data_IF_317816744887
#
_entry.id   IF_317816744887
#
_cell.length_a   1.000
_cell.length_b   1.000
_cell.length_c   1.000
_cell.angle_alpha   90.00
_cell.angle_beta   90.00
_cell.angle_gamma   90.00
#
_symmetry.space_group_name_H-M   'P 1'
#
loop_
_entity.id
_entity.type
_entity.pdbx_description
1 polymer ?
#
# COMPACT_ATOMS: atom_id res chain seq x y z
N UNK A 1 1.65 37.12 -37.04
CA UNK A 1 2.75 36.57 -37.01
C UNK A 1 3.04 37.05 -35.34
N UNK A 2 2.79 36.62 -33.94
CA UNK A 2 2.85 36.99 -33.17
C UNK A 2 4.17 36.91 -32.57
N UNK A 3 5.13 38.00 -32.02
CA UNK A 3 6.49 37.73 -31.54
C UNK A 3 6.14 36.95 -30.20
N UNK A 4 7.06 35.68 -30.29
CA UNK A 4 7.61 35.21 -29.12
C UNK A 4 8.25 35.66 -28.59
N UNK A 5 8.18 36.59 -27.50
CA UNK A 5 8.88 37.20 -26.23
C UNK A 5 9.75 36.01 -25.40
N UNK A 6 11.09 35.68 -26.21
CA UNK A 6 12.25 34.77 -25.85
C UNK A 6 11.94 34.57 -23.97
N UNK A 7 11.72 33.38 -23.38
CA UNK A 7 11.36 33.04 -22.32
C UNK A 7 12.81 33.17 -21.56
N UNK A 8 13.19 33.83 -21.94
CA UNK A 8 14.97 33.65 -20.93
C UNK A 8 14.76 33.57 -19.91
N UNK A 9 14.01 34.05 -18.77
CA UNK A 9 13.93 34.03 -17.87
C UNK A 9 13.13 33.05 -16.03
N UNK A 10 12.21 32.38 -16.85
CA UNK A 10 11.51 32.04 -16.02
C UNK A 10 11.65 30.98 -15.56
N UNK A 11 11.56 30.66 -14.42
CA UNK A 11 11.67 29.51 -13.46
C UNK A 11 10.23 29.32 -12.60
N UNK A 12 9.47 27.60 -13.70
CA UNK A 12 8.53 27.58 -12.97
C UNK A 12 8.36 26.41 -11.90
N UNK A 13 8.22 26.67 -10.50
CA UNK A 13 8.12 25.58 -9.44
C UNK A 13 6.87 25.05 -9.03
N UNK A 14 6.77 23.77 -9.51
CA UNK A 14 5.74 23.34 -8.21
C UNK A 14 5.80 22.65 -7.59
N UNK A 15 5.34 23.21 -6.21
CA UNK A 15 5.58 22.79 -4.90
C UNK A 15 5.38 21.43 -4.70
N UNK A 16 5.35 20.56 -3.43
CA UNK A 16 5.33 18.98 -3.46
C UNK A 16 3.91 19.10 -3.32
N UNK A 17 3.24 18.83 -3.68
CA UNK A 17 1.40 18.16 -3.71
C UNK A 17 1.03 16.52 -3.87
N UNK A 18 -0.05 16.34 -3.08
CA UNK A 18 -0.37 15.28 -2.74
C UNK A 18 -0.43 14.39 -4.63
N UNK A 19 -0.52 12.67 -5.12
CA UNK A 19 -0.44 12.80 -6.28
C UNK A 19 -0.78 11.14 -6.00
N UNK A 20 -1.23 10.88 -7.46
CA UNK A 20 -1.92 9.50 -7.74
C UNK A 20 -0.75 9.27 -9.08
N UNK A 21 0.07 8.19 -9.12
CA UNK A 21 0.84 7.76 -9.95
C UNK A 21 0.14 6.77 -11.06
N UNK A 22 -0.39 6.32 -12.40
CA UNK A 22 -0.61 5.79 -13.31
C UNK A 22 0.36 5.05 -14.00
N UNK A 23 0.33 3.90 -14.89
CA UNK A 23 0.99 3.73 -15.79
C UNK A 23 0.44 2.58 -16.27
N UNK A 24 0.90 2.26 -17.70
CA UNK A 24 0.10 0.64 -17.81
C UNK A 24 1.67 0.03 -18.00
N UNK A 25 1.71 -1.62 -17.31
CA UNK A 25 2.13 -2.58 -17.40
C UNK A 25 2.87 -3.21 -18.44
N UNK A 26 3.92 -2.91 -18.83
CA UNK A 26 4.58 -3.12 -20.14
C UNK A 26 4.63 -4.92 -20.34
N UNK A 27 4.29 -5.80 -19.41
CA UNK A 27 3.91 -7.29 -19.59
C UNK A 27 2.75 -7.75 -19.24
N UNK A 28 2.11 -7.01 -18.34
CA UNK A 28 0.66 -7.55 -17.84
C UNK A 28 -0.28 -6.35 -18.75
N UNK A 29 -0.21 -5.47 -19.69
CA UNK A 29 -0.70 -4.64 -20.28
C UNK A 29 -1.81 -3.91 -19.08
N UNK A 30 -1.45 -4.31 -18.02
CA UNK A 30 -2.57 -3.68 -17.23
C UNK A 30 -2.46 -2.27 -16.26
N UNK A 31 -3.47 -1.15 -16.60
CA UNK A 31 -3.14 -0.03 -16.09
C UNK A 31 -3.06 -0.45 -14.45
N UNK A 32 -1.71 0.32 -13.95
CA UNK A 32 -1.33 -0.05 -12.37
C UNK A 32 -1.19 1.63 -12.29
N UNK A 33 -1.98 1.38 -10.55
CA UNK A 33 -1.95 2.88 -9.69
C UNK A 33 -0.80 2.58 -8.66
N UNK A 34 -0.57 3.61 -8.33
CA UNK A 34 0.39 4.45 -6.76
C UNK A 34 -0.23 5.22 -6.34
N UNK A 35 -0.99 4.67 -5.19
CA UNK A 35 -1.85 5.75 -4.63
C UNK A 35 -1.66 4.90 -2.74
N UNK A 36 -0.81 6.15 -2.30
CA UNK A 36 -1.18 6.12 -0.83
C UNK A 36 -1.58 6.91 0.10
N UNK A 37 -2.95 6.45 0.60
CA UNK A 37 -3.84 7.40 1.02
C UNK A 37 -3.59 7.27 2.54
N UNK A 38 -2.45 7.32 3.62
CA UNK A 38 -2.17 7.08 4.74
C UNK A 38 -2.44 7.97 5.63
N UNK A 39 -2.84 9.37 5.08
CA UNK A 39 -3.12 10.71 5.77
C UNK A 39 -1.45 11.16 5.56
N UNK A 40 -0.87 11.45 6.38
CA UNK A 40 -0.05 12.77 5.88
C UNK A 40 1.36 12.06 5.62
N UNK A 41 0.93 10.94 5.35
CA UNK A 41 1.99 9.85 4.36
C UNK A 41 1.36 9.68 2.95
N UNK A 42 1.43 10.45 2.15
CA UNK A 42 0.78 10.42 0.59
C UNK A 42 1.80 10.18 -0.19
N UNK A 43 1.75 9.61 -1.38
CA UNK A 43 3.00 9.79 -2.12
C UNK A 43 2.63 11.45 -2.88
N UNK A 44 3.82 12.10 -3.24
CA UNK A 44 3.90 13.41 -3.47
C UNK A 44 4.62 13.43 -4.44
N UNK A 45 4.35 14.57 -5.39
CA UNK A 45 4.98 14.99 -7.10
C UNK A 45 5.20 16.15 -6.60
N UNK A 46 6.17 17.00 -6.75
CA UNK A 46 6.88 17.56 -7.28
C UNK A 46 7.68 18.62 -8.34
N UNK A 47 7.85 19.19 -9.36
CA UNK A 47 8.33 19.58 -10.41
C UNK A 47 8.89 20.93 -10.28
N UNK A 48 10.25 20.85 -11.13
CA UNK A 48 10.75 22.36 -11.07
C UNK A 48 11.11 22.75 -12.36
N UNK A 49 11.15 23.63 -13.19
CA UNK A 49 11.39 23.85 -14.59
C UNK A 49 12.34 25.38 -14.89
N UNK A 50 13.39 25.11 -14.87
CA UNK A 50 14.81 26.12 -15.05
C UNK A 50 14.40 26.53 -16.73
N UNK A 51 13.93 27.90 -16.97
CA UNK A 51 13.87 28.31 -18.86
C UNK A 51 15.61 28.70 -19.28
N UNK A 52 16.27 29.33 -17.83
CA UNK A 52 17.78 29.71 -18.29
C UNK A 52 18.84 28.37 -18.30
N UNK A 53 18.64 27.63 -17.20
CA UNK A 53 19.34 26.29 -17.84
C UNK A 53 18.09 24.93 -18.29
N UNK A 54 18.13 24.25 -19.77
CA UNK A 54 17.63 24.03 -20.03
C UNK A 54 17.36 22.18 -18.75
N UNK A 55 16.95 22.75 -17.65
CA UNK A 55 17.07 21.70 -16.87
C UNK A 55 15.27 21.52 -15.95
N UNK A 56 15.01 20.22 -16.02
CA UNK A 56 13.37 19.98 -14.73
C UNK A 56 13.94 18.80 -14.32
N UNK A 57 13.21 19.08 -13.08
CA UNK A 57 12.96 17.91 -12.01
C UNK A 57 11.75 17.76 -11.98
N UNK A 58 11.53 16.67 -12.11
CA UNK A 58 10.11 15.73 -11.86
C UNK A 58 10.55 14.62 -10.94
N UNK A 59 9.49 14.66 -10.05
CA UNK A 59 9.98 13.68 -9.07
C UNK A 59 9.08 13.46 -8.07
N UNK A 60 8.91 12.33 -7.85
CA UNK A 60 7.81 11.31 -6.85
C UNK A 60 8.44 10.98 -5.59
N UNK A 61 7.85 11.50 -4.42
CA UNK A 61 8.04 10.99 -2.90
C UNK A 61 7.33 9.91 -2.50
N UNK A 62 7.59 8.82 -2.26
CA UNK A 62 7.02 7.69 -1.91
C UNK A 62 7.16 7.16 -0.65
N UNK A 63 5.81 7.19 0.34
CA UNK A 63 6.66 6.83 1.81
C UNK A 63 6.51 5.10 2.05
N UNK A 64 7.29 4.71 2.59
CA UNK A 64 7.29 3.49 2.78
C UNK A 64 7.97 2.71 4.30
N UNK A 65 7.65 2.03 4.77
CA UNK A 65 8.66 1.66 5.92
C UNK A 65 9.40 -0.06 5.58
N UNK A 66 10.61 0.37 5.75
CA UNK A 66 11.84 -0.39 5.94
C UNK A 66 12.13 -1.48 6.60
N UNK A 67 12.31 -3.01 6.35
CA UNK A 67 12.17 -3.76 7.72
C UNK A 67 13.92 -3.35 8.30
N UNK A 68 14.87 -2.93 7.67
CA UNK A 68 16.40 -2.08 8.60
C UNK A 68 16.24 -0.69 9.12
N UNK A 69 14.74 -0.14 9.56
CA UNK A 69 14.18 1.13 10.37
C UNK A 69 13.56 0.43 11.76
N UNK A 70 13.40 1.51 12.31
CA UNK A 70 12.22 1.46 13.75
C UNK A 70 10.75 2.02 13.27
N UNK A 71 10.32 1.06 12.31
CA UNK A 71 8.95 1.48 12.23
C UNK A 71 8.87 2.60 11.32
N UNK A 72 9.39 3.80 11.57
CA UNK A 72 9.05 4.88 10.44
C UNK A 72 9.51 5.08 9.25
N UNK A 73 8.77 5.90 8.51
CA UNK A 73 8.41 5.90 6.89
C UNK A 73 10.03 6.43 6.69
N UNK A 74 10.30 5.71 5.48
CA UNK A 74 11.52 6.35 4.83
C UNK A 74 11.17 6.65 3.56
N UNK A 75 11.38 7.76 3.03
CA UNK A 75 10.49 8.26 1.72
C UNK A 75 11.64 7.79 0.55
N UNK A 76 10.63 7.19 -0.26
CA UNK A 76 11.85 7.07 -1.87
C UNK A 76 11.78 8.11 -2.75
N UNK A 77 12.50 8.55 -3.12
CA UNK A 77 12.72 9.04 -4.65
C UNK A 77 12.65 8.34 -5.83
N UNK A 78 11.52 8.72 -6.89
CA UNK A 78 11.74 8.42 -7.80
C UNK A 78 11.58 9.52 -9.14
N UNK A 79 13.08 9.84 -9.72
CA UNK A 79 13.27 10.92 -10.33
C UNK A 79 12.23 10.19 -11.52
N UNK A 80 11.84 11.17 -12.42
CA UNK A 80 10.82 10.83 -13.62
C UNK A 80 11.69 11.81 -14.47
N UNK A 81 12.07 10.83 -15.58
CA UNK A 81 13.18 11.65 -17.01
C UNK A 81 12.24 11.45 -18.51
N UNK A 82 11.16 12.65 -18.35
CA UNK A 82 10.36 12.96 -19.56
C UNK A 82 11.07 13.09 -21.00
N UNK A 83 11.13 12.62 -21.90
CA UNK A 83 11.52 12.96 -23.37
C UNK A 83 10.44 14.18 -23.95
N UNK A 84 8.97 13.66 -23.35
CA UNK A 84 7.81 14.70 -24.00
C UNK A 84 6.98 14.57 -22.51
N UNK A 85 6.45 16.09 -22.99
CA UNK A 85 5.14 15.49 -21.67
C UNK A 85 4.28 15.78 -22.74
N UNK A 86 3.21 14.41 -22.86
CA UNK A 86 2.32 14.73 -24.01
C UNK A 86 1.29 15.73 -24.08
N UNK A 87 0.56 16.36 -22.89
CA UNK A 87 -0.13 16.95 -22.54
C UNK A 87 -0.50 16.93 -20.87
N UNK A 88 -2.21 17.40 -21.10
CA UNK A 88 -2.43 17.67 -19.57
C UNK A 88 -3.63 16.42 -19.97
N UNK A 89 -4.11 15.31 -19.28
CA UNK A 89 -5.21 14.78 -19.15
C UNK A 89 -6.55 15.19 -18.75
N UNK A 90 -7.58 15.99 -19.35
CA UNK A 90 -8.44 16.99 -18.94
C UNK A 90 -9.17 15.92 -18.17
N UNK A 91 -9.97 15.78 -17.34
CA UNK A 91 -11.19 15.59 -16.30
C UNK A 91 -12.14 14.27 -16.79
N UNK A 92 -12.24 15.06 -18.59
CA UNK A 92 -13.62 13.84 -18.96
C UNK A 92 -12.48 12.57 -19.83
N UNK A 93 -11.03 12.62 -19.60
CA UNK A 93 -10.52 11.11 -20.19
C UNK A 93 -9.54 10.43 -18.50
N UNK A 94 -10.22 11.27 -17.42
CA UNK A 94 -9.79 10.22 -16.33
C UNK A 94 -10.52 8.99 -15.60
N UNK A 95 -9.77 8.19 -15.58
CA UNK A 95 -10.38 6.83 -14.86
C UNK A 95 -11.47 6.74 -13.80
N UNK A 96 -12.14 6.23 -13.40
CA UNK A 96 -13.02 5.99 -12.07
C UNK A 96 -12.25 5.48 -11.02
N UNK A 97 -10.69 4.73 -11.38
CA UNK A 97 -9.95 4.39 -10.24
C UNK A 97 -9.72 5.48 -9.42
N UNK A 98 -9.27 6.62 -10.82
CA UNK A 98 -8.49 7.87 -10.22
C UNK A 98 -9.15 8.62 -9.27
N UNK A 99 -10.46 9.05 -10.20
CA UNK A 99 -11.39 9.89 -9.47
C UNK A 99 -12.31 9.36 -8.13
N UNK A 100 -12.34 8.21 -7.49
CA UNK A 100 -12.68 8.30 -6.67
C UNK A 100 -11.33 8.20 -5.06
N UNK A 101 -10.43 8.55 -5.35
CA UNK A 101 -9.35 8.82 -4.92
C UNK A 101 -9.43 10.30 -4.24
N UNK A 102 -9.91 11.42 -5.23
CA UNK A 102 -10.00 12.60 -5.10
C UNK A 102 -11.23 12.99 -5.02
N UNK A 103 -11.59 14.20 -4.25
CA UNK A 103 -12.58 14.97 -3.46
C UNK A 103 -13.02 15.82 -4.71
N UNK A 104 -12.25 15.98 -5.66
CA UNK A 104 -12.02 17.47 -7.29
C UNK A 104 -11.77 16.49 -7.96
N UNK A 105 -11.76 16.73 -9.42
CA UNK A 105 -11.76 17.08 -10.59
C UNK A 105 -9.90 16.76 -10.66
N UNK A 106 -9.28 15.42 -10.88
CA UNK A 106 -7.56 15.86 -10.72
C UNK A 106 -7.40 15.83 -12.04
N UNK A 107 -6.43 16.86 -12.49
CA UNK A 107 -5.68 17.04 -13.84
C UNK A 107 -4.62 16.25 -13.73
N UNK A 108 -4.13 15.28 -14.60
CA UNK A 108 -3.70 14.30 -14.98
C UNK A 108 -2.00 14.60 -15.97
N UNK A 109 -0.76 14.76 -15.33
CA UNK A 109 0.28 15.31 -16.40
C UNK A 109 0.74 13.72 -16.96
N UNK A 110 0.65 14.00 -17.89
CA UNK A 110 1.64 12.65 -18.84
C UNK A 110 2.97 12.63 -19.83
N UNK A 111 3.31 11.59 -19.21
CA UNK A 111 4.80 11.77 -19.44
C UNK A 111 5.37 10.66 -20.43
N UNK A 112 5.42 11.20 -21.22
CA UNK A 112 6.25 9.89 -22.11
C UNK A 112 7.58 9.86 -21.79
N UNK A 113 8.56 8.93 -21.15
CA UNK A 113 10.06 8.53 -21.22
C UNK A 113 11.17 8.01 -22.20
N UNK A 114 12.23 8.59 -22.81
CA UNK A 114 12.71 7.46 -23.28
C UNK A 114 14.05 6.68 -22.20
N UNK A 115 13.88 7.07 -20.97
CA UNK A 115 14.83 6.62 -20.24
C UNK A 115 13.91 6.09 -18.97
N UNK A 116 14.26 5.07 -18.39
CA UNK A 116 13.70 4.47 -17.27
C UNK A 116 13.51 5.39 -15.94
N UNK A 117 12.82 5.80 -15.23
CA UNK A 117 12.92 6.10 -13.97
C UNK A 117 14.29 5.25 -12.92
N UNK A 118 14.34 6.33 -12.10
CA UNK A 118 15.65 6.11 -11.12
C UNK A 118 14.79 6.28 -9.90
N UNK A 119 15.45 5.24 -9.23
CA UNK A 119 15.13 5.47 -7.26
C UNK A 119 16.19 5.79 -6.56
N UNK A 120 16.11 7.24 -5.83
CA UNK A 120 16.83 7.24 -5.15
C UNK A 120 16.92 7.01 -3.46
N UNK A 121 17.40 6.00 -2.76
CA UNK A 121 17.02 5.82 -1.47
C UNK A 121 18.41 6.05 -0.57
N UNK A 122 18.21 6.09 0.85
CA UNK A 122 19.10 6.61 1.63
C UNK A 122 20.48 5.90 1.68
N UNK A 123 21.41 6.48 2.00
CA UNK A 123 23.14 5.80 1.39
C UNK A 123 23.51 4.66 2.30
N UNK A 124 22.77 4.41 3.43
CA UNK A 124 22.92 3.54 4.59
C UNK A 124 22.06 2.27 4.45
N UNK A 125 20.97 2.27 3.49
CA UNK A 125 20.67 1.11 2.73
C UNK A 125 21.51 0.12 2.54
N UNK A 126 21.58 -0.96 3.11
CA UNK A 126 22.49 -2.27 2.02
C UNK A 126 22.08 -2.23 0.44
N UNK A 127 23.16 -2.79 -0.11
CA UNK A 127 23.11 -3.43 -1.37
C UNK A 127 22.14 -4.31 -2.01
N UNK A 128 21.75 -4.61 -1.13
CA UNK A 128 20.72 -6.17 -1.25
C UNK A 128 19.39 -5.09 -1.28
N UNK A 129 18.81 -6.23 -2.19
CA UNK A 129 17.27 -5.77 -2.26
C UNK A 129 16.37 -5.46 -1.28
N UNK A 130 15.94 -4.23 -1.11
CA UNK A 130 14.97 -3.68 -0.27
C UNK A 130 14.14 -4.25 0.24
N UNK A 131 14.19 -4.81 1.65
CA UNK A 131 13.21 -5.60 2.64
C UNK A 131 12.10 -4.59 3.05
N UNK A 132 10.70 -4.74 2.91
CA UNK A 132 10.09 -3.58 3.72
C UNK A 132 9.44 -5.09 5.19
N UNK A 133 8.98 -4.02 6.06
CA UNK A 133 8.83 -4.24 7.13
C UNK A 133 7.67 -5.30 7.29
N UNK A 134 6.23 -4.96 6.42
CA UNK A 134 4.88 -5.24 6.45
C UNK A 134 4.93 -5.17 4.87
N UNK A 135 3.82 -6.01 4.50
CA UNK A 135 3.74 -6.81 3.09
C UNK A 135 2.78 -5.65 2.32
N UNK A 136 1.86 -4.97 2.74
CA UNK A 136 1.25 -3.49 2.08
C UNK A 136 2.81 -3.20 1.22
N UNK A 137 3.42 -2.57 2.31
CA UNK A 137 4.60 -1.59 2.01
C UNK A 137 5.20 -2.47 0.45
N UNK A 138 6.00 -4.29 0.62
CA UNK A 138 6.30 -4.94 -0.50
C UNK A 138 5.32 -4.87 -1.82
N UNK A 139 4.41 -4.83 -1.52
CA UNK A 139 3.63 -4.88 -3.09
C UNK A 139 3.77 -3.04 -3.40
N UNK A 140 3.83 -1.52 -2.33
CA UNK A 140 4.70 -0.80 -3.11
C UNK A 140 5.89 -1.03 -3.60
N UNK A 141 6.89 -1.69 -3.21
CA UNK A 141 8.11 -1.77 -3.62
C UNK A 141 8.03 -2.06 -4.94
N UNK A 142 6.99 -3.57 -5.55
CA UNK A 142 6.58 -4.13 -6.81
C UNK A 142 5.85 -3.54 -7.74
N UNK A 143 5.44 -2.44 -7.17
CA UNK A 143 4.57 -1.37 -8.27
C UNK A 143 5.78 -0.42 -8.59
N UNK A 144 6.74 -0.17 -7.61
CA UNK A 144 7.95 0.71 -7.81
C UNK A 144 8.58 0.11 -9.15
N UNK A 145 9.27 -0.83 -8.86
CA UNK A 145 9.95 -1.65 -9.92
C UNK A 145 9.31 -2.19 -11.02
N UNK A 146 7.91 -2.10 -11.35
CA UNK A 146 6.88 -2.01 -12.57
C UNK A 146 7.03 -0.79 -12.99
N UNK A 147 6.65 0.48 -12.22
CA UNK A 147 6.71 2.13 -12.71
C UNK A 147 8.21 2.03 -13.83
N UNK A 148 9.49 1.78 -13.29
CA UNK A 148 10.50 1.61 -13.21
C UNK A 148 11.01 1.30 -14.95
N UNK A 149 9.74 0.15 -15.26
CA UNK A 149 9.76 -0.35 -17.16
C UNK A 149 8.42 0.84 -17.67
N UNK A 150 7.63 1.85 -17.28
CA UNK A 150 6.92 2.22 -18.17
C UNK A 150 7.63 3.50 -18.89
N UNK A 151 7.20 3.27 -19.93
CA UNK A 151 7.71 4.22 -21.10
C UNK A 151 6.39 5.66 -20.99
N UNK A 152 5.26 5.07 -20.39
CA UNK A 152 4.21 6.38 -20.51
C UNK A 152 3.82 6.22 -18.62
N UNK A 153 4.14 7.71 -18.24
CA UNK A 153 3.28 7.87 -16.75
C UNK A 153 2.29 8.69 -16.85
N UNK A 154 1.14 8.89 -16.56
CA UNK A 154 0.54 10.12 -15.67
C UNK A 154 0.47 9.99 -14.65
N UNK A 155 0.60 11.69 -13.85
CA UNK A 155 1.00 11.80 -12.45
C UNK A 155 -0.73 12.59 -11.91
N UNK A 156 -1.57 12.45 -12.01
CA UNK A 156 -2.99 13.32 -11.20
C UNK A 156 -2.00 13.97 -9.88
N UNK A 157 -2.78 14.88 -10.02
CA UNK A 157 -2.19 15.83 -8.51
C UNK A 157 -3.46 15.76 -8.27
N UNK A 158 -4.10 16.05 -6.75
CA UNK A 158 -5.19 16.47 -5.92
C UNK A 158 -5.88 18.16 -5.97
N UNK A 159 -4.78 18.97 -6.43
CA UNK A 159 -5.39 20.00 -6.20
C UNK A 159 -5.91 20.91 -7.21
N UNK A 160 -6.72 22.05 -6.44
CA UNK A 160 -8.26 22.15 -6.89
C UNK A 160 -7.81 23.56 -7.87
N UNK A 161 -6.16 24.10 -8.24
CA UNK A 161 -6.20 25.32 -8.70
C UNK A 161 -5.09 24.76 -10.06
N UNK A 162 -4.89 24.75 -11.47
CA UNK A 162 -4.19 23.98 -11.89
C UNK A 162 -3.16 25.08 -12.16
N UNK A 163 -3.58 26.44 -12.21
CA UNK A 163 -3.20 27.58 -13.70
C UNK A 163 -1.99 27.71 -13.50
N UNK A 164 -0.79 27.89 -12.35
CA UNK A 164 0.47 28.93 -12.97
C UNK A 164 1.10 27.73 -13.35
N UNK A 165 1.62 26.52 -12.64
CA UNK A 165 2.17 25.42 -13.68
C UNK A 165 2.17 24.81 -14.93
N UNK A 166 0.62 24.44 -15.32
CA UNK A 166 0.24 23.74 -16.48
C UNK A 166 0.30 25.48 -17.55
N UNK A 167 -0.35 26.56 -17.54
CA UNK A 167 -0.18 27.30 -18.44
C UNK A 167 0.99 27.70 -18.72
N UNK A 168 1.83 27.19 -17.68
CA UNK A 168 3.54 27.86 -18.35
C UNK A 168 3.81 26.92 -19.05
N UNK A 169 3.61 25.69 -18.79
CA UNK A 169 4.61 24.65 -19.78
C UNK A 169 4.00 24.58 -21.25
N UNK A 170 3.43 24.86 -21.51
CA UNK A 170 3.13 25.10 -23.22
C UNK A 170 4.34 26.12 -23.34
N UNK A 171 4.28 27.09 -23.13
CA UNK A 171 5.58 27.92 -23.46
C UNK A 171 6.85 27.32 -23.58
N UNK A 172 7.59 26.52 -22.22
CA UNK A 172 8.89 26.26 -22.55
C UNK A 172 9.15 24.86 -23.64
N UNK A 173 9.48 25.59 -23.84
CA UNK A 173 10.44 24.87 -25.47
C UNK A 173 10.64 23.38 -25.00
N UNK A 174 10.06 22.16 -25.20
CA UNK A 174 10.40 21.22 -25.11
C UNK A 174 11.22 20.43 -25.84
N UNK A 175 11.11 20.94 -27.05
CA UNK A 175 11.76 20.29 -27.79
C UNK A 175 13.42 20.44 -27.79
N UNK A 176 13.66 20.27 -26.40
CA UNK A 176 15.46 19.64 -26.13
C UNK A 176 15.66 18.29 -26.00
N UNK A 177 16.36 17.66 -26.87
CA UNK A 177 16.68 16.41 -26.81
C UNK A 177 16.72 15.68 -25.80
N UNK A 178 17.00 16.42 -24.26
CA UNK A 178 17.76 15.59 -23.08
C UNK A 178 17.41 16.68 -22.18
N UNK A 179 17.06 17.08 -21.49
CA UNK A 179 16.90 17.97 -20.34
C UNK A 179 17.99 16.67 -19.56
N UNK A 180 18.87 17.78 -18.46
CA UNK A 180 19.79 16.95 -17.73
C UNK A 180 18.48 16.64 -16.02
N UNK A 181 18.47 15.56 -16.17
CA UNK A 181 17.48 15.50 -15.03
C UNK A 181 17.76 14.93 -13.88
N UNK A 182 19.39 14.37 -13.80
CA UNK A 182 20.09 13.76 -12.61
C UNK A 182 20.33 14.41 -11.63
N UNK A 183 19.61 14.25 -10.16
CA UNK A 183 19.89 14.90 -9.54
C UNK A 183 21.96 14.89 -8.88
N UNK A 184 22.26 16.14 -8.42
CA UNK A 184 23.84 16.39 -8.98
C UNK A 184 23.97 15.44 -7.61
N UNK A 185 25.34 15.10 -7.49
CA UNK A 185 25.82 14.45 -5.93
C UNK A 185 25.96 14.98 -4.56
N UNK A 186 25.30 16.44 -4.87
CA UNK A 186 25.03 17.50 -3.79
C UNK A 186 24.20 17.76 -3.64
N UNK A 187 22.92 17.61 -4.02
CA UNK A 187 21.64 17.85 -3.90
C UNK A 187 21.71 16.28 -3.41
N UNK A 188 22.51 14.99 -4.13
CA UNK A 188 21.89 13.43 -3.26
C UNK A 188 22.45 13.68 -1.88
N UNK A 189 23.69 14.47 -1.48
CA UNK A 189 24.55 14.25 -0.05
C UNK A 189 23.57 14.96 0.74
N UNK A 190 22.62 16.49 0.51
CA UNK A 190 21.54 16.75 1.31
C UNK A 190 20.50 16.18 1.65
N UNK A 191 19.94 14.36 0.82
CA UNK A 191 19.05 14.19 1.07
C UNK A 191 19.10 12.99 2.31
N UNK A 192 18.08 13.11 2.98
CA UNK A 192 17.81 12.22 4.34
C UNK A 192 18.27 12.73 5.42
N UNK A 193 18.49 14.03 5.67
CA UNK A 193 19.18 14.77 7.08
C UNK A 193 20.27 14.58 6.65
N UNK A 194 20.74 14.66 5.76
CA UNK A 194 22.64 14.11 5.37
C UNK A 194 23.19 13.47 5.53
N UNK A 195 22.22 12.11 5.20
CA UNK A 195 23.00 10.74 5.42
C UNK A 195 23.35 10.63 3.90
N UNK A 196 22.68 11.15 3.19
CA UNK A 196 23.51 11.14 1.47
C UNK A 196 21.86 10.59 0.61
N UNK A 197 21.70 10.33 -0.73
CA UNK A 197 21.29 9.61 -1.29
C UNK A 197 21.75 9.15 -2.13
N UNK A 198 21.57 7.42 -2.81
CA UNK A 198 22.31 6.36 -3.65
C UNK A 198 21.13 6.27 -4.41
N UNK A 199 21.54 6.27 -5.84
CA UNK A 199 21.16 5.18 -6.75
C UNK A 199 20.94 3.86 -6.74
N UNK A 200 19.54 3.72 -7.11
CA UNK A 200 19.05 2.29 -6.80
C UNK A 200 18.66 1.68 -8.02
N UNK A 201 19.25 0.99 -8.96
CA UNK A 201 18.52 0.93 -10.17
C UNK A 201 17.49 -0.29 -10.15
N UNK A 202 16.36 0.02 -10.37
CA UNK A 202 15.37 -0.84 -10.62
C UNK A 202 14.97 -1.67 -11.00
N UNK A 203 16.09 -2.20 -12.40
CA UNK A 203 16.04 -2.95 -13.64
C UNK A 203 16.86 -4.61 -12.87
N UNK A 204 17.44 -4.29 -11.52
CA UNK A 204 18.03 -5.89 -10.89
C UNK A 204 17.48 -6.00 -9.74
N UNK A 205 16.47 -6.08 -9.35
CA UNK A 205 16.00 -6.04 -7.66
C UNK A 205 14.83 -7.19 -7.99
N UNK A 206 14.29 -7.49 -9.39
CA UNK A 206 13.33 -8.89 -9.00
C UNK A 206 14.19 -10.04 -9.89
N UNK A 207 14.04 -10.62 -9.45
CA UNK A 207 14.58 -12.36 -10.00
C UNK A 207 13.65 -12.38 -11.07
N UNK A 208 14.18 -13.08 -12.35
CA UNK A 208 13.98 -13.11 -13.75
C UNK A 208 12.49 -13.84 -13.53
N UNK A 209 11.35 -13.12 -14.41
CA UNK A 209 10.09 -13.84 -14.28
C UNK A 209 10.37 -15.25 -14.37
N UNK A 210 10.02 -16.44 -13.57
CA UNK A 210 9.89 -17.29 -13.28
C UNK A 210 9.38 -18.49 -14.14
N UNK A 211 9.18 -17.69 -15.55
CA UNK A 211 7.89 -18.89 -16.47
C UNK A 211 8.63 -18.82 -17.59
N UNK A 212 10.43 -18.71 -17.75
CA UNK A 212 10.97 -18.97 -19.25
C UNK A 212 12.22 -19.68 -19.07
N UNK A 213 12.39 -20.10 -18.22
CA UNK A 213 13.71 -20.81 -17.37
C UNK A 213 13.26 -22.93 -17.86
N UNK A 214 12.88 -22.96 -18.74
CA UNK A 214 12.47 -24.36 -19.43
C UNK A 214 13.67 -25.52 -18.90
N UNK A 215 14.54 -25.51 -17.93
CA UNK A 215 15.16 -25.92 -17.48
C UNK A 215 15.16 -26.25 -15.93
N UNK A 216 14.76 -27.00 -15.89
CA UNK A 216 14.84 -27.42 -13.84
C UNK A 216 15.52 -28.34 -13.80
N UNK A 217 16.72 -27.39 -12.46
CA UNK A 217 18.07 -28.31 -12.75
C UNK A 217 17.72 -30.17 -12.23
N UNK A 218 18.44 -30.48 -12.70
CA UNK A 218 18.27 -32.03 -12.85
C UNK A 218 18.49 -32.40 -11.54
N UNK A 219 17.62 -33.09 -10.97
CA UNK A 219 18.02 -33.52 -9.71
C UNK A 219 18.36 -34.58 -9.12
N UNK A 220 19.24 -35.34 -9.88
CA UNK A 220 19.86 -36.70 -9.93
C UNK A 220 20.99 -37.04 -9.27
N UNK A 221 22.06 -35.88 -8.45
CA UNK A 221 23.07 -36.26 -7.81
C UNK A 221 23.50 -35.39 -6.64
N UNK A 222 21.94 -35.24 -5.91
CA UNK A 222 22.89 -34.33 -4.95
C UNK A 222 22.13 -35.18 -3.25
N UNK A 223 23.39 -35.83 -2.81
CA UNK A 223 22.97 -36.63 -1.36
C UNK A 223 22.64 -35.53 -0.41
N UNK A 224 21.77 -36.01 0.45
CA UNK A 224 21.12 -35.52 1.54
C UNK A 224 21.91 -34.21 2.65
N UNK A 225 21.82 -32.82 2.37
CA UNK A 225 22.54 -32.61 3.22
C UNK A 225 22.65 -32.51 4.80
N UNK A 226 23.57 -32.93 5.37
CA UNK A 226 23.95 -33.26 6.91
C UNK A 226 23.12 -31.87 7.60
N UNK A 227 22.02 -32.47 8.59
CA UNK A 227 21.36 -31.29 9.30
C UNK A 227 22.22 -30.78 10.30
N UNK A 228 22.16 -29.01 10.05
CA UNK A 228 22.74 -27.93 10.95
C UNK A 228 23.01 -28.09 12.44
N UNK A 229 23.76 -28.23 12.59
CA UNK A 229 23.52 -28.04 14.82
C UNK A 229 22.40 -27.50 15.13
N UNK A 230 21.97 -27.42 15.81
CA UNK A 230 20.90 -26.96 16.95
C UNK A 230 21.39 -26.35 17.41
N UNK A 231 21.06 -24.92 17.64
CA UNK A 231 21.54 -24.05 18.45
C UNK A 231 20.01 -23.71 19.47
N UNK A 232 20.40 -23.65 21.06
CA UNK A 232 19.15 -23.68 21.92
C UNK A 232 18.96 -22.21 21.77
N UNK A 233 17.79 -22.16 21.12
CA UNK A 233 16.93 -20.94 21.27
C UNK A 233 16.55 -19.89 22.84
N UNK A 234 17.44 -19.16 22.79
CA UNK A 234 16.76 -18.16 24.55
C UNK A 234 15.87 -17.23 23.59
N UNK A 235 14.79 -17.70 23.91
CA UNK A 235 13.40 -17.24 23.88
C UNK A 235 13.63 -16.22 25.13
N UNK A 236 13.49 -14.82 24.14
CA UNK A 236 13.45 -13.57 25.07
C UNK A 236 11.80 -13.46 25.05
N UNK A 237 10.57 -14.27 25.91
CA UNK A 237 9.54 -14.04 26.37
C UNK A 237 9.27 -12.36 26.08
N UNK A 238 8.82 -11.90 24.87
CA UNK A 238 7.90 -10.46 24.69
C UNK A 238 6.56 -11.30 25.05
N UNK A 239 5.97 -10.74 25.90
CA UNK A 239 4.37 -11.26 26.45
C UNK A 239 4.00 -10.46 25.13
N UNK A 240 3.69 -11.31 24.17
CA UNK A 240 2.41 -10.72 22.96
C UNK A 240 1.09 -10.18 23.35
N UNK A 241 0.53 -9.03 23.37
CA UNK A 241 -0.50 -8.91 23.93
C UNK A 241 -1.92 -9.55 23.05
N UNK A 242 -1.80 -10.74 22.47
CA UNK A 242 -2.52 -11.24 21.93
C UNK A 242 -3.63 -12.28 22.21
N UNK A 243 -2.90 -12.91 23.27
CA UNK A 243 -3.49 -13.90 23.81
C UNK A 243 -5.32 -13.72 24.00
N UNK A 244 -5.05 -13.16 24.97
CA UNK A 244 -6.25 -11.93 25.41
C UNK A 244 -7.54 -11.85 24.40
N UNK A 245 -7.13 -11.46 23.27
CA UNK A 245 -8.13 -11.03 22.53
C UNK A 245 -8.56 -12.01 21.41
N UNK A 246 -7.66 -13.26 21.50
CA UNK A 246 -7.95 -14.34 20.30
C UNK A 246 -8.57 -15.70 21.55
N UNK A 247 -8.54 -15.26 22.40
CA UNK A 247 -9.45 -16.34 23.40
C UNK A 247 -10.68 -15.72 23.68
N UNK A 248 -10.96 -14.30 23.20
CA UNK A 248 -12.13 -13.67 23.61
C UNK A 248 -13.18 -14.28 22.16
N UNK A 249 -12.30 -14.20 20.88
CA UNK A 249 -13.16 -14.62 19.43
C UNK A 249 -13.43 -16.11 19.47
N UNK A 250 -12.55 -16.60 20.28
CA UNK A 250 -12.57 -18.24 20.26
C UNK A 250 -13.73 -18.65 21.22
N UNK A 251 -14.26 -18.11 22.29
CA UNK A 251 -15.27 -18.14 23.19
C UNK A 251 -16.24 -17.58 22.86
N UNK A 252 -16.33 -16.54 21.90
CA UNK A 252 -18.11 -16.23 21.37
C UNK A 252 -18.10 -16.91 19.62
N UNK A 253 -16.65 -17.33 19.04
CA UNK A 253 -17.45 -18.64 18.21
C UNK A 253 -17.99 -19.42 18.95
N UNK A 254 -17.12 -20.51 19.67
CA UNK A 254 -17.89 -21.39 20.73
C UNK A 254 -19.33 -21.18 21.15
N UNK A 255 -19.86 -20.01 21.31
CA UNK A 255 -21.31 -19.77 21.52
C UNK A 255 -22.26 -19.73 20.20
N UNK A 256 -21.89 -19.14 19.49
CA UNK A 256 -22.49 -19.03 18.02
C UNK A 256 -22.86 -20.42 17.67
N UNK A 257 -21.55 -21.27 17.84
CA UNK A 257 -21.87 -22.90 17.36
C UNK A 257 -22.74 -23.89 18.23
N UNK A 258 -22.61 -22.87 19.68
CA UNK A 258 -23.72 -23.77 20.63
C UNK A 258 -25.45 -23.36 20.09
N UNK A 259 -25.10 -21.90 19.92
CA UNK A 259 -26.75 -21.40 19.26
C UNK A 259 -26.90 -21.62 18.14
N UNK A 260 -26.36 -22.37 17.24
CA UNK A 260 -26.53 -23.10 15.74
C UNK A 260 -27.33 -24.27 16.39
N UNK A 261 -26.45 -24.74 17.07
CA UNK A 261 -26.57 -26.35 17.30
C UNK A 261 -27.98 -26.50 18.47
N UNK A 262 -28.30 -25.67 18.93
CA UNK A 262 -29.19 -25.67 20.36
C UNK A 262 -31.06 -25.68 19.14
N UNK A 263 -30.55 -24.52 17.92
CA UNK A 263 -31.77 -24.00 17.55
C UNK A 263 -32.19 -24.88 16.39
N UNK A 264 -31.04 -25.91 15.96
CA UNK A 264 -31.20 -26.67 14.82
C UNK A 264 -32.03 -27.81 15.73
N UNK A 265 -33.70 -27.95 15.68
CA UNK A 265 -34.20 -29.30 16.29
C UNK A 265 -33.15 -30.37 15.94
N UNK A 266 -32.73 -31.17 17.13
CA UNK A 266 -32.73 -32.65 17.48
C UNK A 266 -33.94 -33.44 17.01
N UNK A 267 -33.83 -34.03 15.70
CA UNK A 267 -34.74 -35.02 15.88
C UNK A 267 -35.84 -34.97 16.41
N UNK A 268 -36.89 -34.02 16.17
CA UNK A 268 -38.57 -34.53 15.90
C UNK A 268 -38.68 -35.77 15.19
N UNK A 269 -38.38 -37.40 15.68
CA UNK A 269 -38.59 -37.90 14.86
C UNK A 269 -40.15 -38.08 14.30
N UNK A 270 -40.65 -37.75 13.09
CA UNK A 270 -42.60 -37.95 13.00
C UNK A 270 -43.18 -37.15 11.96
N UNK A 271 -42.47 -36.07 12.32
CA UNK A 271 -43.26 -34.60 11.25
C UNK A 271 -42.36 -34.28 9.96
N UNK A 272 -43.19 -34.50 8.96
CA UNK A 272 -42.65 -33.84 7.60
C UNK A 272 -42.22 -32.37 7.62
N UNK A 273 -41.72 -31.81 7.97
CA UNK A 273 -41.71 -30.39 7.83
C UNK A 273 -41.37 -30.29 6.42
N UNK A 274 -41.91 -29.34 5.92
CA UNK A 274 -42.02 -28.96 4.82
C UNK A 274 -41.08 -28.08 4.47
N UNK A 275 -39.87 -28.53 3.28
CA UNK A 275 -39.07 -27.74 2.76
C UNK A 275 -38.90 -25.87 2.95
N UNK A 276 -39.85 -25.37 3.01
CA UNK A 276 -40.40 -23.95 2.83
C UNK A 276 -40.06 -23.77 4.56
N UNK A 277 -40.23 -24.18 5.58
CA UNK A 277 -40.29 -23.98 7.14
C UNK A 277 -38.86 -23.96 7.54
N UNK A 278 -37.78 -25.46 6.53
CA UNK A 278 -36.78 -25.42 6.71
C UNK A 278 -35.48 -24.09 5.85
N UNK A 279 -36.37 -23.53 4.64
CA UNK A 279 -35.93 -22.58 3.90
C UNK A 279 -35.83 -21.36 5.01
N UNK A 280 -36.73 -21.39 5.29
CA UNK A 280 -37.35 -19.52 6.07
C UNK A 280 -36.82 -19.85 7.80
N UNK A 281 -36.26 -21.49 8.68
CA UNK A 281 -35.34 -21.51 9.81
C UNK A 281 -33.91 -21.37 9.55
N UNK A 282 -33.34 -21.61 7.89
CA UNK A 282 -32.33 -20.56 7.53
C UNK A 282 -31.98 -19.93 7.05
N UNK A 283 -32.70 -18.60 6.89
CA UNK A 283 -32.78 -17.83 6.68
C UNK A 283 -32.94 -16.58 8.06
N UNK A 284 -33.20 -17.14 8.65
CA UNK A 284 -33.46 -16.85 10.27
C UNK A 284 -32.19 -16.86 10.58
N UNK A 285 -31.45 -18.27 10.88
CA UNK A 285 -30.37 -18.39 11.35
C UNK A 285 -28.98 -17.27 10.75
N UNK A 286 -29.00 -17.80 9.65
CA UNK A 286 -28.21 -16.34 8.40
C UNK A 286 -28.54 -15.34 9.09
N UNK A 287 -29.76 -14.88 9.13
CA UNK A 287 -29.86 -13.42 9.60
C UNK A 287 -29.25 -13.12 11.00
N UNK A 288 -29.56 -13.37 11.58
CA UNK A 288 -29.07 -13.68 13.08
C UNK A 288 -27.38 -13.95 13.45
N UNK A 289 -27.26 -14.87 12.80
CA UNK A 289 -25.18 -14.72 12.48
C UNK A 289 -24.82 -13.51 12.18
N UNK A 290 -25.85 -13.07 11.18
CA UNK A 290 -25.60 -11.87 10.18
C UNK A 290 -25.17 -11.14 10.81
N UNK A 291 -26.06 -10.40 12.20
CA UNK A 291 -26.37 -9.67 13.27
C UNK A 291 -25.42 -9.65 14.29
N UNK A 292 -24.89 -10.86 14.69
CA UNK A 292 -23.89 -11.20 15.62
C UNK A 292 -22.80 -11.01 15.40
N UNK A 293 -22.41 -10.89 14.13
CA UNK A 293 -20.92 -10.85 13.48
C UNK A 293 -20.83 -9.25 13.49
N UNK A 294 -21.84 -8.79 12.47
CA UNK A 294 -21.67 -7.20 12.70
C UNK A 294 -21.60 -6.62 13.96
N UNK A 295 -22.40 -6.82 14.99
CA UNK A 295 -22.16 -6.31 16.69
C UNK A 295 -21.04 -6.68 16.99
N UNK A 296 -20.49 -8.17 17.20
CA UNK A 296 -19.12 -7.73 16.97
C UNK A 296 -17.92 -7.34 16.75
N UNK A 297 -17.90 -6.65 15.60
CA UNK A 297 -16.80 -6.15 14.01
C UNK A 297 -17.05 -4.93 14.93
N UNK A 298 -18.19 -4.52 15.10
CA UNK A 298 -18.23 -3.15 15.74
C UNK A 298 -17.96 -2.63 16.96
N UNK A 299 -17.63 -3.85 18.30
CA UNK A 299 -17.93 -3.94 19.90
C UNK A 299 -15.71 -4.52 19.52
N UNK A 300 -15.40 -4.72 18.57
CA UNK A 300 -14.41 -4.99 18.08
C UNK A 300 -13.26 -3.65 17.71
N UNK A 301 -14.02 -3.12 16.56
CA UNK A 301 -13.37 -2.19 16.34
C UNK A 301 -13.56 -1.19 17.84
N UNK A 302 -14.27 -0.63 17.89
CA UNK A 302 -14.38 0.03 19.70
C UNK A 302 -13.32 -0.09 20.38
N UNK A 303 -12.99 -1.50 20.75
CA UNK A 303 -11.81 -1.88 21.47
C UNK A 303 -10.58 -1.37 20.93
N UNK A 304 -10.15 -1.96 19.94
CA UNK A 304 -9.00 -0.92 19.14
C UNK A 304 -9.08 0.24 18.92
N UNK A 305 -9.73 1.07 18.60
CA UNK A 305 -9.83 2.84 18.73
C UNK A 305 -9.65 3.28 20.06
N UNK A 306 -10.49 2.43 20.77
CA UNK A 306 -10.28 2.60 22.72
C UNK A 306 -8.99 2.80 23.09
N UNK A 307 -8.40 1.50 23.04
CA UNK A 307 -7.14 1.12 23.38
C UNK A 307 -5.90 1.78 22.09
N UNK A 308 -5.59 2.35 21.14
CA UNK A 308 -5.25 3.20 20.58
C UNK A 308 -5.19 4.49 21.02
N UNK A 309 -6.37 5.30 21.92
CA UNK A 309 -6.08 6.26 22.30
C UNK A 309 -5.87 6.33 23.70
N UNK A 310 -6.11 5.43 24.39
CA UNK A 310 -5.26 4.51 25.45
C UNK A 310 -3.70 4.78 25.21
N UNK A 311 -3.57 4.49 24.30
CA UNK A 311 -1.81 4.01 24.59
C UNK A 311 -1.15 5.62 23.86
N UNK A 312 -1.82 6.20 23.15
CA UNK A 312 -1.36 7.47 22.62
C UNK A 312 -1.59 8.32 24.25
N UNK A 313 -2.20 8.36 25.05
CA UNK A 313 -2.39 9.13 26.46
C UNK A 313 -1.08 8.81 26.99
N UNK A 314 -0.86 7.29 27.32
CA UNK A 314 0.28 6.64 27.89
C UNK A 314 1.21 7.24 27.42
N UNK A 315 1.56 7.36 26.05
CA UNK A 315 2.57 7.90 24.92
C UNK A 315 3.07 9.11 25.65
N UNK A 316 2.07 10.00 25.59
CA UNK A 316 1.68 11.45 26.06
C UNK A 316 2.30 11.74 27.05
N UNK A 317 1.94 10.71 28.19
CA UNK A 317 2.64 11.35 29.86
C UNK A 317 3.81 10.72 29.96
N UNK A 318 4.17 9.60 28.91
CA UNK A 318 5.53 9.73 29.42
C UNK A 318 6.67 10.47 28.98
N UNK A 319 6.18 10.72 27.64
CA UNK A 319 6.85 11.95 26.82
C UNK A 319 7.03 13.29 27.93
N UNK A 320 5.84 13.79 28.69
CA UNK A 320 5.96 15.06 29.75
C UNK A 320 6.90 14.54 31.08
N UNK A 321 7.65 13.40 31.11
CA UNK A 321 8.19 12.96 32.30
C UNK A 321 9.78 12.67 32.00
N UNK A 322 10.09 12.31 30.62
CA UNK A 322 11.36 12.02 30.36
C UNK A 322 11.96 13.29 29.26
N UNK A 323 13.19 13.79 29.97
CA UNK A 323 13.73 15.02 29.83
C UNK A 323 14.10 14.86 28.05
N UNK A 324 13.72 15.91 27.03
CA UNK A 324 14.17 16.32 26.00
C UNK A 324 14.54 16.03 25.07
N UNK A 325 14.93 14.60 24.56
CA UNK A 325 15.20 14.03 23.38
C UNK A 325 13.92 14.56 22.57
N UNK A 326 14.18 15.22 20.98
CA UNK A 326 13.54 15.46 19.85
C UNK A 326 13.32 14.31 19.73
N UNK A 327 11.76 14.14 20.03
CA UNK A 327 11.01 12.45 19.40
C UNK A 327 10.50 13.10 18.79
N UNK A 328 10.28 11.89 17.28
CA UNK A 328 9.92 11.86 16.62
C UNK A 328 7.52 11.69 16.67
N UNK A 329 7.03 12.06 16.11
CA UNK A 329 5.16 11.90 15.90
C UNK A 329 4.96 10.38 16.47
N UNK A 330 4.92 10.51 17.47
CA UNK A 330 4.12 9.07 18.23
C UNK A 330 2.96 8.52 17.23
N UNK A 331 1.75 9.32 16.57
CA UNK A 331 1.12 9.62 16.04
C UNK A 331 1.18 8.58 14.50
N UNK A 332 2.58 8.72 14.05
CA UNK A 332 2.25 7.95 13.14
C UNK A 332 2.23 6.53 13.48
N UNK A 333 3.21 5.95 14.17
CA UNK A 333 3.42 4.40 14.54
C UNK A 333 1.81 3.97 15.11
N UNK A 334 1.27 4.62 15.87
CA UNK A 334 0.38 4.65 16.18
C UNK A 334 -0.77 4.50 15.48
N UNK A 335 -1.19 5.10 14.53
CA UNK A 335 -1.98 5.25 13.20
C UNK A 335 -1.60 3.79 12.48
N UNK A 336 -0.36 3.99 12.13
CA UNK A 336 0.14 2.55 11.59
C UNK A 336 -0.09 0.65 12.08
N UNK A 337 -0.42 0.95 13.41
CA UNK A 337 -0.49 0.18 14.21
C UNK A 337 -2.08 -0.45 14.12
N UNK A 338 -2.90 0.73 14.44
CA UNK A 338 -4.02 0.68 14.37
C UNK A 338 -4.95 0.40 12.95
N UNK A 339 -4.14 0.61 11.98
CA UNK A 339 -4.40 0.23 10.69
C UNK A 339 -4.65 -0.93 10.38
N UNK A 340 -3.14 -1.90 10.62
CA UNK A 340 -3.27 -2.79 10.89
C UNK A 340 -3.89 -3.89 11.62
N UNK A 341 -4.20 -3.73 12.91
CA UNK A 341 -5.38 -4.22 13.61
C UNK A 341 -6.92 -4.13 13.07
N UNK A 342 -7.38 -3.39 12.49
CA UNK A 342 -8.16 -3.08 11.58
C UNK A 342 -8.33 -4.07 10.44
N UNK A 343 -7.30 -4.20 9.92
CA UNK A 343 -7.00 -4.94 8.68
C UNK A 343 -7.00 -6.64 9.26
N UNK A 344 -6.00 -7.27 10.08
CA UNK A 344 -6.29 -8.21 10.21
C UNK A 344 -7.72 -8.75 11.12
N UNK A 345 -8.56 -7.89 11.81
CA UNK A 345 -9.95 -8.12 12.24
C UNK A 345 -10.69 -8.39 11.26
N UNK A 346 -10.52 -7.51 9.98
CA UNK A 346 -11.29 -7.53 8.56
C UNK A 346 -11.27 -8.75 8.53
N UNK A 347 -9.57 -9.25 8.30
CA UNK A 347 -9.76 -10.33 7.67
C UNK A 347 -10.02 -11.97 8.32
N UNK A 348 -9.86 -11.78 9.60
CA UNK A 348 -10.26 -12.96 10.58
C UNK A 348 -11.81 -13.16 10.43
N UNK A 349 -12.77 -11.97 10.48
CA UNK A 349 -14.26 -11.86 10.50
C UNK A 349 -14.34 -12.48 9.19
N UNK A 350 -14.17 -11.95 8.15
CA UNK A 350 -14.09 -12.62 6.37
C UNK A 350 -13.86 -13.84 6.49
N UNK A 351 -12.68 -14.24 7.30
CA UNK A 351 -12.26 -15.84 7.38
C UNK A 351 -13.47 -17.11 8.07
N UNK A 352 -14.20 -16.54 9.18
CA UNK A 352 -14.72 -17.32 10.26
C UNK A 352 -16.52 -16.70 9.51
N UNK A 353 -16.59 -15.86 9.06
CA UNK A 353 -17.80 -15.82 8.25
C UNK A 353 -18.14 -16.96 7.05
N UNK A 354 -16.90 -16.97 6.00
CA UNK A 354 -16.81 -17.99 5.16
C UNK A 354 -17.23 -19.60 5.48
N UNK A 355 -16.27 -19.42 6.69
CA UNK A 355 -16.78 -21.13 7.69
C UNK A 355 -17.59 -21.58 8.26
N UNK A 356 -18.19 -20.69 8.38
CA UNK A 356 -19.62 -20.83 9.32
C UNK A 356 -20.78 -21.27 7.69
N UNK A 357 -20.64 -19.76 6.80
CA UNK A 357 -21.34 -20.32 5.61
C UNK A 357 -20.81 -21.61 4.74
N UNK A 358 -20.04 -22.18 4.50
CA UNK A 358 -19.47 -23.49 4.33
C UNK A 358 -20.06 -24.78 5.58
N UNK A 359 -20.08 -25.09 6.60
CA UNK A 359 -20.67 -25.70 7.25
C UNK A 359 -22.10 -25.66 7.38
N UNK A 360 -23.08 -24.23 6.87
CA UNK A 360 -24.26 -24.84 6.63
C UNK A 360 -24.91 -24.88 5.57
N UNK A 361 -23.68 -24.72 4.18
CA UNK A 361 -24.14 -25.19 3.44
C UNK A 361 -23.99 -26.86 3.24
N UNK A 362 -22.79 -27.37 3.48
CA UNK A 362 -22.19 -28.83 4.17
C UNK A 362 -24.06 -30.15 4.72
N UNK A 363 -24.06 -29.00 5.52
CA UNK A 363 -25.27 -29.75 6.82
C UNK A 363 -26.35 -29.84 5.60
N UNK A 364 -26.43 -29.28 4.69
CA UNK A 364 -27.91 -29.03 4.34
C UNK A 364 -27.77 -30.36 2.87
N UNK A 365 -26.67 -31.11 2.46
CA UNK A 365 -26.54 -31.70 1.10
C UNK A 365 -26.09 -33.30 1.58
N UNK A 366 -25.96 -33.18 2.97
CA UNK A 366 -25.68 -34.36 3.60
C UNK A 366 -27.05 -35.36 3.82
N UNK A 367 -28.18 -34.74 3.92
CA UNK A 367 -29.44 -35.23 4.04
C UNK A 367 -29.80 -36.20 2.87
N UNK A 368 -29.82 -37.49 3.45
CA UNK A 368 -30.11 -38.55 2.19
C UNK A 368 -31.61 -38.81 1.92
N UNK A 369 -31.73 -38.77 0.50
CA UNK A 369 -33.27 -39.31 0.57
C UNK A 369 -33.32 -40.57 0.59
N UNK A 370 -33.63 -41.36 1.83
CA UNK A 370 -34.34 -42.39 2.26
C UNK A 370 -35.64 -42.39 2.13
#
# INVERSE_FOLDING_TARGET
MARSTPLEDVIVDLPECSALVSWRCPYSQQDLFIHYTGGQNSVTFSAAVDGHKPTATFRLRVPIVLQNRSGHYTYIYVYLSPHVIQGIDDDRDVPESVRHPFDANPAGLKFRMSDPPFMVVPSSFPETPLATRYESFGHVLKLLNSLAQATVITVFRHERDPGDFVDALPDIAWDKASWPLTPTPEDLAYLYRGEGGRFLALAHTLPPPEGLSSSLPSYDQAAPPSLPPQYPEERLRTEAPSASLRDKINQKLQELQELVANEMPKETAGAAWKQHDLYKMREMIKGRVGTTLDDLETRLRAMVDKRAKDLVKEAFYASVNTPFEPFEPIDDQVMITQREMHDSIGQAMRDVSDKIRGEIDETATESPLE
#
